data_IF_966708217520
#
_entry.id   IF_966708217520
#
_cell.length_a   1.000
_cell.length_b   1.000
_cell.length_c   1.000
_cell.angle_alpha   90.00
_cell.angle_beta   90.00
_cell.angle_gamma   90.00
#
_symmetry.space_group_name_H-M   'P 1'
#
loop_
_entity.id
_entity.type
_entity.pdbx_description
1 polymer ?
#
# COMPACT_ATOMS: atom_id res chain seq x y z
N UNK A 1 21.38 3.08 -0.82
CA UNK A 1 21.38 4.56 -1.16
C UNK A 1 19.70 4.52 -1.85
N UNK A 2 19.89 3.76 -3.39
CA UNK A 2 18.16 3.88 -3.87
C UNK A 2 16.73 3.64 -2.94
N UNK A 3 17.46 2.56 -2.47
CA UNK A 3 15.91 1.56 -1.88
C UNK A 3 15.65 2.55 -0.83
N UNK A 4 16.38 3.17 -0.03
CA UNK A 4 15.67 4.34 1.00
C UNK A 4 13.97 5.33 0.23
N UNK A 5 15.22 5.79 -0.93
CA UNK A 5 14.25 6.87 -1.67
C UNK A 5 13.29 6.46 -2.24
N UNK A 6 13.20 4.90 -3.02
CA UNK A 6 11.94 4.13 -3.18
C UNK A 6 11.21 3.93 -2.12
N UNK A 7 11.43 3.94 -0.84
CA UNK A 7 10.23 3.24 -0.13
C UNK A 7 9.88 4.73 0.70
N UNK A 8 10.70 5.44 0.37
CA UNK A 8 9.69 7.00 1.09
C UNK A 8 9.02 7.78 0.06
N UNK A 9 9.07 7.32 -0.94
CA UNK A 9 8.43 8.39 -2.13
C UNK A 9 6.95 7.25 -2.29
N UNK A 10 6.95 5.74 -2.01
CA UNK A 10 5.62 4.76 -1.58
C UNK A 10 5.05 5.21 -0.61
N UNK A 11 5.88 5.46 0.45
CA UNK A 11 5.12 5.76 1.82
C UNK A 11 4.58 6.80 1.64
N UNK A 12 4.89 7.87 1.10
CA UNK A 12 4.18 9.15 1.02
C UNK A 12 3.28 9.11 -0.23
N UNK A 13 3.17 8.48 -1.37
CA UNK A 13 2.14 8.35 -2.35
C UNK A 13 0.76 7.52 -1.80
N UNK A 14 1.51 6.31 -0.28
CA UNK A 14 0.57 5.63 0.03
C UNK A 14 -0.18 6.30 1.59
N UNK A 15 0.21 7.40 1.96
CA UNK A 15 -0.12 7.70 3.01
C UNK A 15 -1.69 7.57 3.18
N UNK A 16 -2.46 7.93 2.02
CA UNK A 16 -4.01 7.49 2.51
C UNK A 16 -3.96 6.36 2.78
N UNK A 17 -3.31 4.91 2.61
CA UNK A 17 -3.65 3.53 2.60
C UNK A 17 -2.97 3.40 4.03
N UNK A 18 -2.34 3.76 4.64
CA UNK A 18 -1.16 3.95 5.58
C UNK A 18 -1.13 4.66 6.83
N UNK A 19 -1.00 3.94 7.83
CA UNK A 19 -0.84 4.58 9.50
C UNK A 19 -0.15 5.26 9.34
N UNK A 20 -0.65 7.06 9.32
CA UNK A 20 -0.06 7.85 8.95
C UNK A 20 -1.00 8.89 9.95
N UNK A 21 -0.22 9.66 10.98
CA UNK A 21 -0.81 11.12 11.34
C UNK A 21 -0.93 12.33 10.69
N UNK A 22 -1.92 12.40 9.58
CA UNK A 22 -2.06 13.31 8.78
C UNK A 22 -1.97 14.77 9.00
N UNK A 23 -2.96 14.98 10.70
CA UNK A 23 -3.10 15.88 11.83
C UNK A 23 -1.65 16.82 12.49
N UNK A 24 -0.81 15.99 12.68
CA UNK A 24 0.32 15.94 13.65
C UNK A 24 1.16 16.84 12.55
N UNK A 25 1.45 16.83 11.33
CA UNK A 25 2.32 17.47 10.24
C UNK A 25 1.34 18.87 10.00
N UNK A 26 0.09 19.38 9.99
CA UNK A 26 -0.60 20.39 10.74
C UNK A 26 -0.13 20.89 11.24
N UNK A 27 -0.53 20.26 12.45
CA UNK A 27 -0.37 21.36 13.98
C UNK A 27 1.50 21.14 14.27
N UNK A 28 2.11 21.06 13.45
CA UNK A 28 3.73 21.34 13.40
C UNK A 28 4.05 22.81 12.92
N UNK A 29 3.33 23.67 12.66
CA UNK A 29 3.51 24.75 12.26
C UNK A 29 4.26 25.87 13.01
N UNK A 30 4.11 25.72 14.45
CA UNK A 30 5.33 26.01 15.41
C UNK A 30 6.12 24.84 16.46
N UNK A 31 7.41 24.23 16.04
CA UNK A 31 7.36 23.12 16.66
C UNK A 31 8.52 23.20 18.17
N UNK A 32 8.27 22.78 19.48
CA UNK A 32 9.17 22.52 20.62
C UNK A 32 9.64 21.39 19.58
N UNK A 33 11.11 21.02 19.14
CA UNK A 33 11.53 20.14 18.71
C UNK A 33 11.97 18.82 20.05
N UNK A 34 11.78 18.66 21.08
CA UNK A 34 11.95 18.46 22.28
C UNK A 34 10.56 17.90 23.27
N UNK A 35 9.53 18.76 22.39
CA UNK A 35 8.29 17.93 23.56
C UNK A 35 7.65 16.71 22.73
N UNK A 36 6.80 16.18 23.62
CA UNK A 36 6.30 15.13 22.86
C UNK A 36 5.30 15.50 22.53
N UNK A 37 5.05 14.76 21.17
CA UNK A 37 4.36 14.52 20.29
C UNK A 37 3.32 13.84 20.21
N UNK A 38 2.18 14.57 21.30
CA UNK A 38 0.54 13.48 21.21
C UNK A 38 0.00 13.12 20.02
N UNK A 39 -0.29 11.68 19.78
CA UNK A 39 -1.18 11.43 18.85
C UNK A 39 -2.48 12.32 18.71
N UNK A 40 -3.03 12.26 17.28
CA UNK A 40 -4.10 13.19 17.13
C UNK A 40 -5.08 11.98 17.66
N UNK A 41 -6.62 12.62 17.68
CA UNK A 41 -7.75 11.73 17.91
C UNK A 41 -7.97 11.13 17.06
N UNK A 42 -7.58 11.47 15.69
CA UNK A 42 -8.14 10.96 14.68
C UNK A 42 -7.24 9.63 14.35
N UNK A 43 -6.21 9.76 14.67
CA UNK A 43 -5.08 8.98 14.42
C UNK A 43 -5.13 7.66 15.50
N UNK A 44 -5.61 8.32 17.12
CA UNK A 44 -5.74 7.06 17.95
C UNK A 44 -7.09 6.31 17.70
N UNK A 45 -8.29 6.96 16.37
CA UNK A 45 -9.36 5.76 16.41
C UNK A 45 -9.04 4.94 15.13
N UNK A 46 -8.20 5.48 14.40
CA UNK A 46 -7.76 4.95 13.03
C UNK A 46 -6.70 3.59 13.78
N UNK A 47 -5.73 3.56 14.43
CA UNK A 47 -5.04 2.70 15.44
C UNK A 47 -5.80 1.36 15.87
N UNK A 48 -7.24 2.09 16.51
CA UNK A 48 -8.38 1.19 17.02
C UNK A 48 -8.95 0.22 16.24
N UNK A 49 -9.53 0.63 15.47
CA UNK A 49 -10.51 0.63 14.19
C UNK A 49 -9.54 0.00 12.99
N UNK A 50 -8.28 -0.03 12.93
CA UNK A 50 -7.57 -0.52 11.75
C UNK A 50 -8.38 0.46 10.44
N UNK A 51 -9.04 1.63 10.57
CA UNK A 51 -9.75 1.84 9.60
C UNK A 51 -9.64 3.23 9.07
N UNK A 52 -9.62 4.00 8.21
CA UNK A 52 -9.90 5.39 7.96
C UNK A 52 -11.54 5.69 7.87
N UNK A 53 -11.29 7.07 8.00
CA UNK A 53 -12.63 7.43 8.53
C UNK A 53 -13.90 7.31 7.15
N UNK A 54 -13.18 7.15 5.88
CA UNK A 54 -14.12 6.53 4.76
C UNK A 54 -14.64 4.64 4.67
N UNK A 55 -14.42 4.09 5.75
CA UNK A 55 -14.45 2.65 5.90
C UNK A 55 -12.72 2.22 5.57
N UNK A 56 -11.88 2.33 4.63
CA UNK A 56 -11.15 1.91 4.24
C UNK A 56 -9.79 1.29 5.06
N UNK A 57 -9.75 0.09 5.08
CA UNK A 57 -8.45 -0.50 5.92
C UNK A 57 -6.90 0.45 5.63
N UNK A 58 -6.62 0.23 6.57
CA UNK A 58 -5.41 0.81 7.26
C UNK A 58 -4.44 -0.28 7.08
N UNK A 59 -3.00 0.10 6.88
CA UNK A 59 -1.86 -0.55 6.66
C UNK A 59 -0.98 -0.26 7.35
N UNK A 60 0.36 -1.13 7.66
CA UNK A 60 1.42 -0.97 8.06
C UNK A 60 2.11 -0.78 6.47
N UNK A 61 3.21 -0.22 6.47
CA UNK A 61 4.16 -0.83 5.10
C UNK A 61 4.23 -2.23 4.28
N UNK A 62 4.84 -2.67 5.79
CA UNK A 62 4.94 -4.48 5.38
C UNK A 62 3.30 -4.92 5.31
N UNK A 63 2.82 -5.20 5.83
CA UNK A 63 1.27 -5.39 4.92
C UNK A 63 0.61 -5.28 4.19
N UNK A 64 0.54 -3.76 4.06
CA UNK A 64 0.50 -3.80 2.59
C UNK A 64 1.48 -4.21 1.42
N UNK A 65 2.62 -4.04 1.38
CA UNK A 65 3.17 -4.83 0.47
C UNK A 65 2.97 -6.00 0.45
N UNK A 66 2.91 -6.80 1.55
CA UNK A 66 2.42 -8.17 1.85
C UNK A 66 1.13 -8.38 0.77
N UNK A 67 0.18 -7.64 0.77
CA UNK A 67 -1.34 -7.69 0.63
C UNK A 67 -1.17 -7.37 -1.09
N UNK A 68 0.02 -6.73 -1.58
CA UNK A 68 -0.02 -6.23 -3.16
C UNK A 68 1.24 -7.43 -3.57
N UNK A 69 2.01 -8.32 -2.68
CA UNK A 69 2.74 -9.51 -2.80
C UNK A 69 2.11 -10.74 -3.16
N UNK A 70 0.51 -10.53 -3.76
CA UNK A 70 -0.59 -11.61 -4.17
C UNK A 70 -1.04 -11.09 -5.37
N UNK A 71 -0.57 -9.98 -5.96
CA UNK A 71 -0.87 -9.41 -7.22
C UNK A 71 0.55 -9.81 -8.47
N UNK A 72 0.24 -10.63 -9.33
CA UNK A 72 1.13 -11.07 -9.99
C UNK A 72 0.56 -11.67 -11.19
N UNK A 73 1.81 -11.61 -12.49
CA UNK A 73 1.07 -12.64 -13.83
C UNK A 73 1.91 -13.63 -13.56
N UNK A 74 1.55 -14.73 -13.94
CA UNK A 74 1.22 -16.17 -13.79
C UNK A 74 1.21 -16.61 -15.16
N UNK A 75 2.29 -17.54 -15.35
CA UNK A 75 2.52 -18.56 -16.95
C UNK A 75 2.21 -19.62 -16.61
N UNK A 76 1.05 -19.96 -17.16
CA UNK A 76 0.29 -21.17 -16.74
C UNK A 76 0.46 -22.30 -17.77
N UNK A 77 1.15 -23.57 -17.69
CA UNK A 77 1.18 -24.14 -18.26
C UNK A 77 0.51 -25.62 -18.45
N UNK A 78 -0.85 -25.50 -19.54
CA UNK A 78 -1.43 -26.65 -19.42
C UNK A 78 -1.25 -27.70 -20.35
N UNK A 79 -1.34 -29.24 -19.79
CA UNK A 79 -1.00 -30.61 -20.69
C UNK A 79 -2.21 -30.72 -21.00
N UNK A 80 -1.63 -31.59 -22.24
CA UNK A 80 -3.14 -31.85 -22.75
C UNK A 80 -3.28 -33.22 -23.04
N UNK A 81 -4.48 -33.95 -23.52
CA UNK A 81 -4.12 -35.23 -23.74
C UNK A 81 -3.59 -35.65 -24.06
N UNK A 82 -2.87 -37.10 -23.95
CA UNK A 82 -1.92 -37.77 -24.51
C UNK A 82 -1.28 -37.58 -25.40
N UNK A 83 -0.17 -36.91 -25.89
CA UNK A 83 0.48 -36.92 -27.04
C UNK A 83 0.45 -35.46 -27.88
N UNK A 84 -0.19 -34.94 -26.84
CA UNK A 84 -0.34 -33.19 -27.43
C UNK A 84 0.60 -32.25 -26.63
N UNK A 85 1.39 -31.61 -27.15
CA UNK A 85 2.43 -30.30 -27.16
C UNK A 85 1.03 -29.26 -25.94
N UNK A 86 2.33 -29.20 -24.99
CA UNK A 86 1.88 -28.45 -23.90
C UNK A 86 1.69 -27.16 -24.30
N UNK A 87 0.41 -26.06 -24.04
CA UNK A 87 0.29 -25.02 -24.11
C UNK A 87 0.68 -23.96 -22.92
N UNK A 88 1.31 -22.97 -23.48
CA UNK A 88 1.40 -21.71 -22.24
C UNK A 88 0.47 -20.74 -22.60
N UNK A 89 -0.07 -19.79 -21.15
CA UNK A 89 -0.58 -18.81 -21.29
C UNK A 89 -0.42 -18.04 -20.14
N UNK A 90 -0.59 -16.67 -20.02
CA UNK A 90 -0.70 -15.59 -18.89
C UNK A 90 -1.54 -15.40 -18.40
N UNK A 91 -1.80 -15.28 -17.08
CA UNK A 91 -2.72 -15.08 -16.12
C UNK A 91 -2.27 -14.19 -15.44
N UNK A 92 -3.11 -13.05 -15.85
CA UNK A 92 -2.76 -12.32 -14.38
C UNK A 92 -4.15 -12.22 -13.53
N UNK A 93 -3.50 -11.70 -12.38
CA UNK A 93 -4.31 -11.78 -10.92
C UNK A 93 -5.41 -10.80 -10.93
N UNK A 94 -7.06 -10.38 -10.66
CA UNK A 94 -7.71 -9.66 -10.34
C UNK A 94 -7.57 -8.90 -8.94
N UNK A 95 -7.02 -7.78 -9.29
CA UNK A 95 -7.30 -6.42 -7.84
C UNK A 95 -8.06 -6.79 -7.11
N UNK A 96 -7.68 -6.72 -5.92
CA UNK A 96 -9.10 -6.18 -5.39
C UNK A 96 -9.29 -4.76 -5.31
N UNK A 97 -10.13 -3.91 -4.61
CA UNK A 97 -10.17 -2.90 -4.62
C UNK A 97 -9.35 -1.83 -4.29
N UNK A 98 -8.76 -2.51 -2.57
CA UNK A 98 -7.62 -1.55 -2.32
C UNK A 98 -6.10 -1.64 -2.88
N UNK A 99 -5.92 -3.00 -3.84
CA UNK A 99 -5.02 -2.64 -4.63
C UNK A 99 -4.56 -2.51 -5.35
N UNK A 100 -5.77 -2.34 -6.24
CA UNK A 100 -5.81 -1.02 -7.08
C UNK A 100 -5.84 0.29 -6.65
N UNK A 101 -6.30 0.74 -5.50
CA UNK A 101 -6.01 2.35 -5.16
C UNK A 101 -4.58 2.51 -5.01
N UNK A 102 -3.63 1.41 -4.28
CA UNK A 102 -2.22 1.36 -4.17
C UNK A 102 -1.53 1.52 -5.35
N UNK A 103 -2.03 0.99 -6.28
CA UNK A 103 -1.28 0.89 -7.30
C UNK A 103 -1.25 1.88 -8.56
N UNK A 104 -2.68 3.22 -8.23
CA UNK A 104 -3.18 4.04 -8.61
C UNK A 104 -2.06 4.97 -8.32
N UNK A 105 -2.49 4.93 -6.72
CA UNK A 105 -1.55 6.24 -6.02
C UNK A 105 0.05 6.19 -6.37
N UNK A 106 0.56 5.00 -6.76
CA UNK A 106 2.29 4.76 -7.35
C UNK A 106 2.02 5.44 -8.54
N UNK A 107 1.48 5.86 -9.58
CA UNK A 107 1.38 6.12 -10.52
C UNK A 107 1.60 7.63 -10.74
N UNK A 108 1.44 8.28 -9.06
CA UNK A 108 1.63 9.95 -9.07
C UNK A 108 3.12 10.25 -8.64
N UNK A 109 3.78 9.42 -8.96
CA UNK A 109 5.29 9.22 -8.45
C UNK A 109 6.29 10.04 -9.48
N UNK A 110 6.32 11.45 -9.19
CA UNK A 110 7.13 11.88 -9.94
C UNK A 110 6.84 12.52 -11.47
N UNK A 111 5.25 13.05 -11.40
CA UNK A 111 4.63 14.10 -12.02
C UNK A 111 4.62 14.98 -10.88
#
# INVERSE_FOLDING_TARGET
MLTYYVEWHMREAWRPLLFADNEVAERAATPDPVAAKEASASAQREKATQRAADGTLLHSFRTLLQDLASVMRNVCQATGPEGSQPSEFELDTQLSAQQQRAMELLKGIGT
#
